data_IF_220924122174
#
_entry.id   IF_220924122174
#
_cell.length_a   1.000
_cell.length_b   1.000
_cell.length_c   1.000
_cell.angle_alpha   90.00
_cell.angle_beta   90.00
_cell.angle_gamma   90.00
#
_symmetry.space_group_name_H-M   'P 1'
#
loop_
_entity.id
_entity.type
_entity.pdbx_description
1 polymer ?
#
# COMPACT_ATOMS: atom_id res chain seq x y z
N UNK A 1 2.17 -13.58 -13.46
CA UNK A 1 2.60 -11.81 -13.60
C UNK A 1 3.56 -12.51 -12.37
N UNK A 2 4.97 -11.49 -12.17
CA UNK A 2 5.87 -11.41 -10.96
C UNK A 2 5.55 -10.19 -10.43
N UNK A 3 5.56 -10.36 -8.73
CA UNK A 3 5.50 -9.05 -8.29
C UNK A 3 6.77 -8.68 -7.42
N UNK A 4 8.00 -7.67 -8.20
CA UNK A 4 9.14 -7.83 -7.21
C UNK A 4 9.04 -6.67 -5.96
N UNK A 5 9.89 -7.51 -4.86
CA UNK A 5 9.11 -6.42 -3.48
C UNK A 5 11.00 -6.21 -2.94
N UNK A 6 10.79 -5.51 -2.08
CA UNK A 6 11.57 -5.37 -0.89
C UNK A 6 11.27 -6.29 0.07
N UNK A 7 11.81 -6.08 1.11
CA UNK A 7 11.74 -7.31 3.06
C UNK A 7 10.07 -6.29 3.40
N UNK A 8 9.20 -7.01 3.32
CA UNK A 8 7.68 -6.53 4.21
C UNK A 8 8.24 -6.26 5.88
N UNK A 9 8.90 -6.67 6.25
CA UNK A 9 9.42 -5.98 7.42
C UNK A 9 9.64 -4.44 7.61
N UNK A 10 10.18 -4.25 6.41
CA UNK A 10 10.94 -2.67 6.14
C UNK A 10 10.50 -1.30 5.18
N UNK A 11 9.43 -2.33 4.20
CA UNK A 11 9.03 -1.82 3.39
C UNK A 11 7.22 -1.99 3.08
N UNK A 12 6.79 -1.18 3.70
CA UNK A 12 5.45 -0.99 3.74
C UNK A 12 4.89 -0.81 2.24
N UNK A 13 5.38 -0.18 0.95
CA UNK A 13 5.18 -0.20 -0.34
C UNK A 13 5.06 -1.73 -1.00
N UNK A 14 6.06 -2.38 -0.56
CA UNK A 14 5.88 -3.86 -0.68
C UNK A 14 4.82 -4.95 0.00
N UNK A 15 4.52 -4.50 0.87
CA UNK A 15 3.35 -4.94 1.89
C UNK A 15 2.26 -5.28 1.24
N UNK A 16 2.01 -3.50 0.79
CA UNK A 16 0.53 -3.06 0.25
C UNK A 16 -0.15 -3.71 -1.19
N UNK A 17 1.15 -3.99 -2.01
CA UNK A 17 0.68 -4.39 -3.47
C UNK A 17 0.94 -5.89 -3.02
N UNK A 18 1.60 -6.61 -2.49
CA UNK A 18 1.97 -7.93 -2.11
C UNK A 18 0.56 -8.53 -1.42
N UNK A 19 -0.07 -7.27 -0.31
CA UNK A 19 -1.25 -7.76 0.19
C UNK A 19 -2.72 -7.74 -0.58
N UNK A 20 -2.50 -6.58 -1.43
CA UNK A 20 -3.56 -6.50 -2.21
C UNK A 20 -3.45 -7.95 -3.33
N UNK A 21 -2.73 -8.74 -4.07
CA UNK A 21 -2.30 -9.77 -4.55
C UNK A 21 -3.04 -10.65 -4.35
N UNK A 22 -2.70 -10.92 -2.70
CA UNK A 22 -2.92 -11.92 -1.62
C UNK A 22 -4.43 -12.09 -1.69
N UNK A 23 -4.77 -11.03 -1.19
CA UNK A 23 -6.40 -11.09 -1.05
C UNK A 23 -7.53 -11.06 -2.02
N UNK A 24 -6.85 -10.27 -3.21
CA UNK A 24 -7.74 -10.54 -4.91
C UNK A 24 -7.10 -12.12 -5.04
N UNK A 25 -6.51 -13.24 -4.68
CA UNK A 25 -6.62 -14.80 -4.78
C UNK A 25 -5.79 -14.33 -6.34
N UNK A 26 -5.11 -13.66 -6.56
CA UNK A 26 -4.41 -14.11 -7.94
C UNK A 26 -3.23 -14.13 -7.52
N UNK A 27 -2.69 -15.53 -8.54
CA UNK A 27 -1.38 -16.46 -8.35
C UNK A 27 -0.10 -15.09 -9.05
N UNK A 28 0.48 -15.03 -8.32
CA UNK A 28 2.10 -14.42 -8.44
C UNK A 28 3.69 -14.83 -7.91
N UNK A 29 4.25 -14.53 -8.81
CA UNK A 29 5.71 -15.18 -8.34
C UNK A 29 6.36 -13.93 -7.92
N UNK A 30 6.87 -14.73 -6.81
CA UNK A 30 7.51 -13.03 -5.41
C UNK A 30 8.54 -13.29 -5.70
N UNK A 31 9.24 -12.05 -5.97
CA UNK A 31 10.84 -11.63 -6.00
C UNK A 31 11.41 -11.02 -5.10
N UNK A 32 11.71 -11.17 -4.10
CA UNK A 32 12.37 -10.19 -3.35
C UNK A 32 13.72 -9.69 -3.17
N UNK A 33 14.12 -8.48 -3.77
CA UNK A 33 15.25 -7.77 -3.45
C UNK A 33 15.66 -7.63 -2.24
N UNK A 34 16.65 -7.61 -1.28
CA UNK A 34 17.49 -7.50 -0.01
C UNK A 34 17.46 -6.00 0.23
N UNK A 35 17.09 -5.39 0.71
CA UNK A 35 17.46 -3.82 0.88
C UNK A 35 18.51 -3.95 1.53
N UNK A 36 19.28 -2.27 1.74
CA UNK A 36 20.44 -2.01 2.57
C UNK A 36 21.81 -2.86 2.67
N UNK A 37 21.92 -3.40 1.11
CA UNK A 37 23.06 -4.09 0.32
C UNK A 37 23.84 -3.11 -0.08
N UNK A 38 25.03 -3.29 -0.32
CA UNK A 38 25.94 -3.00 -2.03
C UNK A 38 25.34 -3.02 -2.72
N UNK A 39 24.76 -3.66 -2.89
CA UNK A 39 23.95 -4.83 -4.67
C UNK A 39 22.42 -3.92 -4.75
N UNK A 40 22.38 -3.65 -3.78
CA UNK A 40 20.59 -3.19 -3.68
C UNK A 40 20.18 -2.20 -4.90
N UNK A 41 21.13 -1.07 -4.82
CA UNK A 41 20.86 0.04 -5.73
C UNK A 41 20.70 -0.50 -7.23
N UNK A 42 21.68 -1.38 -7.47
CA UNK A 42 21.85 -1.95 -8.81
C UNK A 42 20.38 -3.03 -9.26
N UNK A 43 20.09 -3.81 -8.08
CA UNK A 43 19.06 -4.87 -8.42
C UNK A 43 17.99 -3.94 -8.34
N UNK A 44 17.45 -2.66 -8.15
CA UNK A 44 16.47 -1.58 -8.15
C UNK A 44 15.93 -1.27 -9.50
N UNK A 45 17.65 -1.08 -10.26
CA UNK A 45 17.44 0.11 -11.14
C UNK A 45 17.07 -1.39 -12.24
N UNK A 46 18.12 -2.83 -12.18
CA UNK A 46 17.71 -3.55 -13.27
C UNK A 46 15.63 -3.85 -13.35
N UNK A 47 15.53 -3.42 -11.77
CA UNK A 47 13.97 -3.97 -11.75
C UNK A 47 12.54 -2.80 -12.73
N UNK A 48 13.17 -1.70 -12.21
CA UNK A 48 12.56 -0.32 -13.00
C UNK A 48 13.35 1.07 -13.09
N UNK A 49 12.66 2.08 -14.26
CA UNK A 49 13.92 3.09 -13.98
C UNK A 49 13.12 4.14 -13.01
N UNK A 50 12.15 3.27 -11.80
CA UNK A 50 12.35 4.33 -11.00
C UNK A 50 12.99 4.16 -9.92
N UNK A 51 13.84 3.18 -9.73
CA UNK A 51 14.73 2.15 -9.03
C UNK A 51 14.13 1.85 -7.67
N UNK A 52 13.04 1.58 -7.52
CA UNK A 52 11.94 1.27 -6.33
C UNK A 52 11.50 0.01 -6.15
N UNK A 53 10.74 -0.25 -5.17
CA UNK A 53 10.05 -1.67 -5.28
C UNK A 53 8.62 -0.92 -4.51
N UNK A 54 7.27 -1.46 -4.69
CA UNK A 54 6.98 -2.98 -5.68
C UNK A 54 6.80 -2.47 -6.89
N UNK A 55 7.61 -3.69 -7.82
CA UNK A 55 7.01 -3.00 -9.50
C UNK A 55 6.39 -4.64 -9.48
N UNK A 56 5.35 -4.77 -10.39
CA UNK A 56 4.40 -5.44 -10.77
C UNK A 56 4.76 -5.60 -12.36
N UNK A 57 5.28 -7.15 -12.59
CA UNK A 57 5.49 -7.53 -13.75
C UNK A 57 4.58 -7.98 -14.55
N UNK A 58 3.83 -7.63 -15.59
CA UNK A 58 2.62 -7.94 -16.18
C UNK A 58 2.76 -7.96 -17.49
N UNK A 59 2.52 -9.21 -18.66
CA UNK A 59 2.51 -8.85 -19.63
C UNK A 59 4.01 -8.41 -20.46
N UNK A 60 5.32 -8.47 -19.55
CA UNK A 60 6.02 -8.31 -19.90
C UNK A 60 6.29 -6.46 -19.83
N UNK A 61 5.47 -5.58 -19.08
CA UNK A 61 5.17 -4.52 -18.78
C UNK A 61 5.50 -4.33 -17.39
N UNK A 62 6.70 -3.22 -16.89
CA UNK A 62 6.97 -3.02 -15.53
C UNK A 62 6.10 -2.05 -15.05
N UNK A 63 5.48 -2.21 -14.41
CA UNK A 63 4.59 -1.15 -13.53
C UNK A 63 5.09 -1.00 -12.13
N UNK A 64 5.64 0.30 -12.15
CA UNK A 64 6.07 0.99 -10.56
C UNK A 64 4.65 1.66 -10.07
N UNK A 65 4.92 2.10 -8.97
CA UNK A 65 4.35 2.88 -7.79
C UNK A 65 3.42 1.79 -7.28
N UNK A 66 2.72 1.78 -6.00
CA UNK A 66 1.76 0.73 -5.32
C UNK A 66 0.31 1.10 -6.00
N UNK A 67 0.26 2.07 -5.99
CA UNK A 67 -1.41 2.86 -6.51
C UNK A 67 -1.63 2.84 -7.72
N UNK A 68 -0.53 2.82 -8.64
CA UNK A 68 -0.51 2.22 -10.10
C UNK A 68 -0.53 0.69 -10.54
N UNK A 69 0.00 0.12 -9.81
CA UNK A 69 -0.22 -1.22 -9.92
C UNK A 69 -1.73 -1.57 -9.36
N UNK A 70 -1.87 -1.00 -7.75
CA UNK A 70 -3.51 -1.63 -7.58
C UNK A 70 -4.58 -0.80 -9.17
N UNK A 71 -4.71 0.37 -9.06
CA UNK A 71 -5.28 0.33 -10.31
C UNK A 71 -5.16 -0.77 -11.67
N UNK A 72 -4.04 -0.45 -12.17
CA UNK A 72 -3.51 -1.68 -13.17
C UNK A 72 -4.42 -3.32 -12.60
N UNK A 73 -4.51 -3.44 -11.87
CA UNK A 73 -4.83 -4.91 -11.38
C UNK A 73 -6.37 -4.73 -10.95
N UNK A 74 -6.68 -3.76 -10.39
CA UNK A 74 -8.34 -3.53 -10.54
C UNK A 74 -9.36 -3.13 -12.38
N UNK A 75 -8.14 -2.65 -12.94
CA UNK A 75 -8.67 -2.51 -14.20
C UNK A 75 -8.37 -4.06 -14.73
N UNK A 76 -7.37 -4.92 -14.78
CA UNK A 76 -7.21 -6.44 -15.31
C UNK A 76 -8.55 -7.43 -14.63
N UNK A 77 -8.66 -7.52 -13.66
CA UNK A 77 -9.24 -8.12 -12.36
C UNK A 77 -11.00 -7.57 -12.00
N UNK A 78 -11.83 -7.12 -13.14
CA UNK A 78 -12.85 -6.12 -12.80
C UNK A 78 -13.55 -7.04 -11.11
N UNK A 79 -13.98 -8.33 -12.13
CA UNK A 79 -14.57 -9.39 -11.24
C UNK A 79 -13.99 -9.99 -9.96
N UNK A 80 -12.93 -9.25 -9.48
CA UNK A 80 -12.41 -8.73 -7.93
C UNK A 80 -12.99 -7.91 -7.38
N UNK A 81 -13.46 -6.86 -7.65
CA UNK A 81 -14.30 -5.88 -6.94
C UNK A 81 -13.61 -4.82 -6.02
N UNK A 82 -11.76 -4.61 -6.34
CA UNK A 82 -11.20 -4.59 -5.68
C UNK A 82 -11.02 -2.78 -5.11
N UNK A 83 -12.20 -2.32 -5.94
CA UNK A 83 -12.68 -1.08 -5.43
C UNK A 83 -14.29 -0.73 -5.15
N UNK A 84 -14.72 -0.50 -4.34
CA UNK A 84 -16.38 -0.22 -3.77
C UNK A 84 -17.28 -0.18 -5.14
N UNK A 85 -18.42 -1.04 -5.40
CA UNK A 85 -18.96 -1.01 -6.45
C UNK A 85 -20.11 0.17 -6.94
N UNK A 86 -20.66 1.09 -5.36
CA UNK A 86 -21.41 2.39 -5.55
C UNK A 86 -20.08 3.39 -5.54
N UNK A 87 -20.49 3.96 -6.85
CA UNK A 87 -20.33 6.18 -7.04
C UNK A 87 -19.50 6.25 -5.95
N UNK A 88 -20.15 6.43 -5.06
CA UNK A 88 -19.94 7.70 -3.97
C UNK A 88 -18.91 6.93 -3.06
N UNK A 89 -19.29 5.78 -2.71
CA UNK A 89 -17.86 4.68 -2.30
C UNK A 89 -16.51 4.80 -2.64
N UNK A 90 -16.25 4.48 -4.00
CA UNK A 90 -15.51 4.21 -4.94
C UNK A 90 -14.89 5.51 -5.11
N UNK A 91 -15.31 6.85 -4.97
CA UNK A 91 -14.79 8.08 -5.13
C UNK A 91 -13.81 8.54 -3.93
N UNK A 92 -14.81 8.02 -2.13
CA UNK A 92 -14.20 8.16 -0.99
C UNK A 92 -12.79 7.32 -0.85
N UNK A 93 -12.90 5.73 -1.32
CA UNK A 93 -11.94 4.76 -1.05
C UNK A 93 -10.42 5.42 -1.92
N UNK A 94 -10.69 6.10 -3.10
CA UNK A 94 -9.68 6.79 -3.93
C UNK A 94 -8.98 7.81 -3.48
N UNK A 95 -10.22 8.61 -2.71
CA UNK A 95 -9.65 9.86 -2.30
C UNK A 95 -8.53 9.27 -1.38
N UNK A 96 -8.85 8.82 0.40
CA UNK A 96 -8.20 8.21 0.74
C UNK A 96 -7.03 7.21 0.77
N UNK A 97 -6.61 6.79 -0.36
CA UNK A 97 -5.81 5.74 -0.74
C UNK A 97 -4.58 6.85 -1.27
N UNK A 98 -4.79 8.07 -2.07
CA UNK A 98 -4.54 8.88 -3.19
C UNK A 98 -3.92 9.84 -1.72
N UNK A 99 -4.71 10.25 -0.73
CA UNK A 99 -3.97 10.95 0.45
C UNK A 99 -2.81 10.17 1.28
N UNK A 100 -2.99 8.78 1.28
CA UNK A 100 -2.08 8.07 2.00
C UNK A 100 -1.18 7.45 0.88
N UNK A 101 -1.05 7.76 -0.06
CA UNK A 101 0.06 7.63 -1.39
C UNK A 101 0.99 8.94 -1.39
N UNK A 102 0.52 10.28 -1.21
CA UNK A 102 1.21 11.30 -1.55
C UNK A 102 1.34 12.28 -0.06
N UNK A 103 0.18 11.94 1.04
CA UNK A 103 0.42 12.79 2.31
C UNK A 103 1.28 11.90 3.23
N UNK A 104 1.02 12.05 4.97
CA UNK A 104 1.24 11.84 5.42
C UNK A 104 3.11 11.31 6.05
N UNK A 105 3.76 12.67 5.67
CA UNK A 105 5.38 12.62 5.97
C UNK A 105 5.85 12.28 6.72
N UNK A 106 5.83 13.17 7.50
CA UNK A 106 6.25 13.51 9.14
C UNK A 106 6.23 11.64 9.82
N UNK A 107 5.11 10.95 9.52
CA UNK A 107 4.83 9.69 9.96
C UNK A 107 5.34 8.64 9.18
N UNK A 108 5.82 8.98 8.56
CA UNK A 108 6.82 8.12 7.56
C UNK A 108 8.34 8.25 7.76
N UNK A 109 8.89 9.61 8.20
CA UNK A 109 10.11 10.13 8.29
C UNK A 109 10.31 9.49 10.02
N UNK A 110 9.69 9.33 10.60
CA UNK A 110 9.67 9.48 11.92
C UNK A 110 9.06 8.17 12.90
N UNK A 111 8.28 7.56 12.22
CA UNK A 111 7.64 6.13 12.20
C UNK A 111 7.73 4.99 10.68
N UNK A 112 9.11 5.09 10.25
CA UNK A 112 9.32 4.35 8.84
C UNK A 112 8.63 2.70 9.68
N UNK A 113 8.43 2.16 8.66
CA UNK A 113 7.57 0.75 8.76
C UNK A 113 9.55 -0.08 9.15
N UNK A 114 9.41 -0.75 10.97
CA UNK A 114 10.37 -1.59 10.77
C UNK A 114 9.49 -2.21 11.82
N UNK A 115 9.11 -3.96 11.61
CA UNK A 115 8.17 -4.90 12.16
C UNK A 115 8.92 -5.30 13.31
N UNK A 116 10.70 -5.12 12.92
CA UNK A 116 11.08 -5.68 13.83
C UNK A 116 12.22 -5.28 15.06
N UNK A 117 11.68 -3.81 15.15
CA UNK A 117 12.22 -2.82 15.57
C UNK A 117 11.31 -3.43 17.41
N UNK A 118 12.29 -3.28 18.27
CA UNK A 118 11.47 -3.38 19.99
C UNK A 118 12.12 -1.71 20.69
N UNK A 119 11.04 -1.69 21.51
CA UNK A 119 11.33 -0.62 22.10
C UNK A 119 11.87 0.92 21.83
N UNK A 120 11.12 0.99 20.93
CA UNK A 120 11.72 2.63 19.76
C UNK A 120 10.90 3.48 20.74
N UNK A 121 11.35 4.91 20.74
CA UNK A 121 10.74 5.92 21.76
C UNK A 121 10.84 7.11 20.31
N UNK A 122 9.80 7.08 20.14
CA UNK A 122 9.70 8.51 19.32
C UNK A 122 9.18 9.65 19.65
N UNK A 123 9.62 11.10 19.58
CA UNK A 123 8.66 12.47 19.94
C UNK A 123 7.90 12.52 19.33
N UNK A 124 6.90 12.85 19.80
CA UNK A 124 5.55 13.31 19.32
C UNK A 124 5.16 15.00 18.88
N UNK A 125 6.21 15.50 17.59
CA UNK A 125 5.93 16.80 17.09
C UNK A 125 4.44 17.02 16.51
N UNK A 126 4.29 18.03 16.47
CA UNK A 126 3.07 18.85 16.29
C UNK A 126 2.33 17.82 14.71
N UNK A 127 3.55 18.10 13.83
CA UNK A 127 3.32 17.27 12.39
C UNK A 127 2.80 15.86 12.63
N UNK A 128 3.77 14.86 13.43
CA UNK A 128 3.96 13.80 13.47
C UNK A 128 2.12 13.57 14.15
N UNK A 129 1.92 14.31 14.99
CA UNK A 129 0.54 14.00 15.62
C UNK A 129 -0.50 14.21 14.56
N UNK A 130 -0.49 15.28 13.92
CA UNK A 130 -1.76 15.67 12.64
C UNK A 130 -2.45 14.58 11.96
N UNK A 131 -1.05 14.43 11.50
CA UNK A 131 -0.49 12.64 10.89
C UNK A 131 -1.58 11.76 11.53
N UNK A 132 -0.94 10.94 12.48
CA UNK A 132 -1.54 10.14 12.87
C UNK A 132 -3.19 10.58 13.42
N UNK A 133 -3.61 11.69 13.68
CA UNK A 133 -4.64 11.94 13.95
C UNK A 133 -5.95 12.17 12.78
N UNK A 134 -5.12 12.54 11.90
CA UNK A 134 -5.73 12.36 10.32
C UNK A 134 -6.09 10.87 9.82
N UNK A 135 -5.46 10.14 10.51
CA UNK A 135 -5.35 8.86 9.51
C UNK A 135 -6.57 7.83 10.75
N UNK A 136 -6.54 8.65 12.63
CA UNK A 136 -7.52 7.76 12.91
C UNK A 136 -8.62 8.66 12.38
N UNK A 137 -9.05 9.78 12.15
CA UNK A 137 -9.93 10.24 11.48
C UNK A 137 -11.03 9.48 10.40
N UNK A 138 -9.88 9.57 9.15
CA UNK A 138 -10.17 8.88 8.14
C UNK A 138 -10.75 7.07 8.43
N UNK A 139 -9.68 6.48 9.77
CA UNK A 139 -10.33 4.91 10.14
C UNK A 139 -11.62 5.10 10.35
N UNK A 140 -11.92 6.26 11.29
CA UNK A 140 -13.34 6.70 12.46
C UNK A 140 -14.06 7.13 11.27
N UNK A 141 -14.17 8.13 10.36
CA UNK A 141 -15.18 7.99 9.29
C UNK A 141 -15.71 6.43 8.23
N UNK A 142 -14.40 6.02 8.06
CA UNK A 142 -14.55 4.80 7.37
C UNK A 142 -16.00 3.75 7.91
N UNK A 143 -15.44 3.93 9.05
CA UNK A 143 -16.01 2.54 10.10
C UNK A 143 -17.49 2.81 11.12
N UNK A 144 -17.68 4.28 10.82
CA UNK A 144 -19.07 4.68 11.26
C UNK A 144 -19.54 4.83 9.63
N UNK A 145 -19.18 5.00 8.77
CA UNK A 145 -20.13 5.07 7.44
C UNK A 145 -19.98 3.52 6.91
N UNK A 146 -19.28 2.94 6.94
CA UNK A 146 -19.17 1.59 6.34
C UNK A 146 -19.32 0.32 7.38
N UNK A 147 -18.99 0.10 8.52
CA UNK A 147 -18.40 -0.61 9.57
C UNK A 147 -19.67 -1.66 9.41
N UNK A 148 -21.19 -1.32 9.27
CA UNK A 148 -21.87 -2.03 9.29
C UNK A 148 -22.17 -3.38 8.28
N UNK A 149 -21.14 -2.82 7.15
CA UNK A 149 -21.31 -3.63 5.92
C UNK A 149 -20.15 -4.84 6.10
N UNK A 150 -19.46 -5.01 6.78
CA UNK A 150 -17.89 -5.74 7.00
C UNK A 150 -17.10 -4.93 8.25
N UNK A 151 -15.63 -6.18 8.22
CA UNK A 151 -14.91 -5.76 8.88
C UNK A 151 -13.47 -4.79 8.49
N UNK A 152 -13.90 -4.24 6.82
CA UNK A 152 -12.62 -3.91 6.61
C UNK A 152 -13.43 -2.17 6.02
N UNK A 153 -12.60 -1.29 5.55
CA UNK A 153 -13.01 0.64 5.58
C UNK A 153 -13.92 0.53 4.68
N UNK A 154 -14.26 0.04 3.38
CA UNK A 154 -15.71 -0.28 3.26
C UNK A 154 -16.70 -1.43 3.13
N UNK A 155 -16.53 -1.99 4.40
CA UNK A 155 -17.23 -3.73 4.38
C UNK A 155 -16.24 -4.79 3.96
N UNK A 156 -16.23 -4.82 2.47
CA UNK A 156 -15.22 -5.64 1.95
C UNK A 156 -14.14 -5.46 1.64
N UNK A 157 -12.82 -6.61 1.43
CA UNK A 157 -11.47 -5.82 0.97
C UNK A 157 -11.18 -4.92 0.02
N UNK A 158 -10.79 -3.68 0.27
CA UNK A 158 -10.65 -3.25 -0.85
C UNK A 158 -8.96 -2.55 -1.18
N UNK A 159 -8.86 -1.65 -2.12
CA UNK A 159 -7.57 -0.92 -2.63
C UNK A 159 -7.44 -0.44 -1.19
N UNK A 160 -8.20 0.35 -0.61
CA UNK A 160 -8.39 1.26 0.48
C UNK A 160 -7.63 0.91 1.85
N UNK A 161 -7.63 -0.78 2.10
CA UNK A 161 -7.15 -1.79 2.99
C UNK A 161 -6.11 -2.25 2.61
N UNK A 162 -5.63 -2.38 2.05
CA UNK A 162 -4.65 -2.50 1.27
C UNK A 162 -3.59 -1.43 0.83
N UNK A 163 -3.91 -0.07 1.23
CA UNK A 163 -2.67 1.06 0.62
C UNK A 163 -3.07 1.77 2.25
N UNK A 164 -3.80 1.49 3.71
CA UNK A 164 -2.98 1.50 4.91
C UNK A 164 -2.93 0.40 5.71
N UNK A 165 -2.26 -0.52 5.23
CA UNK A 165 -1.44 -1.94 5.47
C UNK A 165 0.27 -1.41 5.91
#
# INVERSE_FOLDING_TARGET
MRLIIGNKNYSSWSLRSWLLLKEAGLEFDEHRIPLNLPSTAAALADASPACRVPVLILNDQAIWDTLAIAETVAEGWPEKELWPTDAKSRAHARSISAEMHAGFAAIRELMPMNCRGLGRKVTLPDELTADIDRIFEIWTQCQQQYGGLGRWLFGQFSIADAMFA
#
